data_IF_021665331722
#
_entry.id   IF_021665331722
#
_cell.length_a   1.000
_cell.length_b   1.000
_cell.length_c   1.000
_cell.angle_alpha   90.00
_cell.angle_beta   90.00
_cell.angle_gamma   90.00
#
_symmetry.space_group_name_H-M   'P 1'
#
loop_
_entity.id
_entity.type
_entity.pdbx_description
1 polymer ?
#
# COMPACT_ATOMS: atom_id res chain seq x y z
N UNK A 1 10.25 13.17 -4.64
CA UNK A 1 9.14 13.46 -4.88
C UNK A 1 8.46 13.39 -3.38
N UNK A 2 7.99 14.50 -3.37
CA UNK A 2 6.76 14.33 -1.86
C UNK A 2 5.78 13.88 -2.29
N UNK A 3 5.52 12.03 -1.71
CA UNK A 3 3.96 11.84 -2.36
C UNK A 3 3.13 12.41 -1.31
N UNK A 4 2.20 12.80 -1.79
CA UNK A 4 1.34 14.38 -1.80
C UNK A 4 0.31 13.12 -0.74
N UNK A 5 -0.24 13.94 0.42
CA UNK A 5 -0.36 13.40 1.52
C UNK A 5 -2.05 12.53 1.31
N UNK A 6 -2.65 12.48 0.17
CA UNK A 6 -3.35 11.92 -0.67
C UNK A 6 -3.11 10.74 -1.60
N UNK A 7 -2.35 10.41 -1.93
CA UNK A 7 -1.41 9.58 -3.05
C UNK A 7 -1.33 8.20 -1.42
N UNK A 8 -0.47 8.56 -0.17
CA UNK A 8 -0.18 7.68 0.82
C UNK A 8 -1.54 7.47 1.43
N UNK A 9 -2.71 8.14 1.54
CA UNK A 9 -4.04 7.51 1.62
C UNK A 9 -4.63 6.46 1.13
N UNK A 10 -4.31 6.80 -0.21
CA UNK A 10 -5.02 5.78 -1.47
C UNK A 10 -3.86 4.34 -1.00
N UNK A 11 -2.85 4.16 -1.34
CA UNK A 11 -1.67 3.03 -0.51
C UNK A 11 -1.82 2.73 0.54
N UNK A 12 -2.17 3.08 1.13
CA UNK A 12 -2.39 2.06 2.80
C UNK A 12 -4.04 2.03 2.64
N UNK A 13 -5.37 2.21 1.83
CA UNK A 13 -6.39 1.78 1.69
C UNK A 13 -6.34 0.46 0.93
N UNK A 14 -5.49 0.45 -0.36
CA UNK A 14 -5.02 -0.48 -1.38
C UNK A 14 -4.48 -1.78 -0.57
N UNK A 15 -3.69 -1.28 -0.07
CA UNK A 15 -2.80 -2.65 1.21
C UNK A 15 -3.75 -3.03 1.97
N UNK A 16 -5.00 -2.58 2.46
CA UNK A 16 -5.94 -3.39 3.48
C UNK A 16 -6.81 -3.95 2.49
N UNK A 17 -7.27 -2.90 1.25
CA UNK A 17 -8.17 -4.46 0.53
C UNK A 17 -7.55 -5.72 0.30
N UNK A 18 -6.48 -5.36 -0.42
CA UNK A 18 -5.56 -6.86 -0.09
C UNK A 18 -5.18 -7.54 0.79
N UNK A 19 -5.35 -7.30 2.16
CA UNK A 19 -5.24 -7.66 3.28
C UNK A 19 -6.45 -8.64 3.77
N UNK A 20 -7.70 -7.79 3.35
CA UNK A 20 -9.05 -8.15 3.47
C UNK A 20 -9.72 -9.19 1.65
N UNK A 21 -8.45 -9.74 1.09
CA UNK A 21 -8.81 -10.59 0.33
C UNK A 21 -9.57 -11.60 0.26
N UNK A 22 -10.78 -12.11 0.03
CA UNK A 22 -11.90 -13.02 0.39
C UNK A 22 -11.55 -14.35 -0.46
N UNK A 23 -11.25 -13.84 -1.25
CA UNK A 23 -10.98 -15.07 -2.42
C UNK A 23 -9.34 -15.95 -1.82
N UNK A 24 -9.20 -14.98 -1.18
CA UNK A 24 -7.26 -15.86 -0.81
C UNK A 24 -6.33 -15.59 -1.99
N UNK A 25 -6.59 -15.07 -3.12
CA UNK A 25 -5.30 -15.15 -4.24
C UNK A 25 -4.47 -14.13 -4.19
N UNK A 26 -3.64 -14.64 -3.18
CA UNK A 26 -2.54 -14.20 -2.48
C UNK A 26 -2.33 -12.33 -2.37
N UNK A 27 -3.44 -11.92 -2.30
CA UNK A 27 -3.79 -10.05 -1.79
C UNK A 27 -2.71 -9.83 -3.15
N UNK A 28 -1.45 -8.65 -2.95
CA UNK A 28 -1.44 -7.78 -4.08
C UNK A 28 0.07 -7.31 -4.00
N UNK A 29 0.31 -6.45 -4.87
CA UNK A 29 1.59 -5.57 -5.13
C UNK A 29 1.04 -4.58 -5.50
N UNK A 30 2.20 -3.42 -4.51
CA UNK A 30 2.26 -1.92 -5.30
C UNK A 30 3.55 -1.31 -5.31
N UNK A 31 3.68 -1.36 -6.55
CA UNK A 31 5.30 -0.69 -6.77
C UNK A 31 5.07 1.19 -6.70
N UNK A 32 6.02 1.47 -6.07
CA UNK A 32 6.08 2.60 -5.90
C UNK A 32 7.76 3.23 -6.68
N UNK A 33 7.40 4.89 -7.35
CA UNK A 33 8.86 5.00 -8.52
C UNK A 33 8.31 4.70 -9.34
N UNK A 34 7.36 4.37 -10.17
CA UNK A 34 7.00 3.88 -11.38
C UNK A 34 5.48 4.65 -11.73
N UNK A 35 5.19 5.37 -13.17
CA UNK A 35 4.53 5.94 -13.37
C UNK A 35 3.42 4.84 -14.13
N UNK A 36 2.10 4.93 -13.89
CA UNK A 36 1.37 3.88 -15.11
C UNK A 36 0.25 5.13 -16.24
N UNK A 37 -0.03 4.14 -17.31
CA UNK A 37 -0.23 4.77 -18.43
C UNK A 37 -0.76 3.49 -19.31
N UNK A 38 -1.98 3.68 -19.07
CA UNK A 38 -2.82 3.32 -19.54
C UNK A 38 -3.24 1.35 -19.00
N UNK A 39 -2.75 1.15 -17.43
CA UNK A 39 -2.74 -0.02 -17.13
C UNK A 39 -1.20 -0.78 -17.05
N UNK A 40 -0.59 0.18 -18.00
CA UNK A 40 1.04 -0.39 -17.76
C UNK A 40 2.11 0.54 -17.03
N UNK A 41 3.07 -0.24 -16.97
CA UNK A 41 3.75 0.39 -15.99
C UNK A 41 4.95 1.18 -17.13
N UNK A 42 5.27 2.19 -17.10
CA UNK A 42 5.96 3.56 -18.16
C UNK A 42 7.61 3.08 -17.27
N UNK A 43 7.92 2.87 -18.64
CA UNK A 43 10.01 2.59 -18.19
C UNK A 43 10.22 3.74 -18.78
N UNK A 44 11.79 3.77 -18.63
CA UNK A 44 12.16 3.47 -17.47
C UNK A 44 11.63 4.46 -16.07
N UNK A 45 11.80 3.36 -15.25
CA UNK A 45 11.11 3.95 -13.80
C UNK A 45 11.47 5.02 -13.13
N UNK A 46 10.19 6.67 -12.59
CA UNK A 46 10.91 7.70 -12.31
C UNK A 46 11.79 7.48 -11.01
N UNK A 47 12.03 7.08 -10.47
CA UNK A 47 12.75 6.23 -9.25
C UNK A 47 12.45 7.10 -8.25
N UNK A 48 13.43 6.30 -6.99
CA UNK A 48 13.14 6.86 -5.59
C UNK A 48 14.64 7.46 -5.14
N UNK A 49 15.03 8.36 -4.27
CA UNK A 49 16.18 8.34 -4.02
C UNK A 49 15.83 8.00 -2.71
N UNK A 50 17.15 7.23 -2.25
CA UNK A 50 17.27 6.38 -0.74
C UNK A 50 16.45 7.12 0.48
N UNK A 51 16.69 8.02 0.72
CA UNK A 51 16.47 8.81 1.37
C UNK A 51 14.75 8.96 1.76
N UNK A 52 14.31 8.86 0.17
CA UNK A 52 12.87 8.38 0.31
C UNK A 52 12.24 7.08 0.36
N UNK A 53 13.00 6.14 0.05
CA UNK A 53 12.79 4.25 0.80
C UNK A 53 12.99 4.23 1.74
N UNK A 54 13.57 5.07 2.71
CA UNK A 54 13.31 4.64 4.00
C UNK A 54 12.26 5.78 4.94
N UNK A 55 11.81 6.72 4.63
CA UNK A 55 10.62 7.74 4.61
C UNK A 55 9.54 6.67 4.31
N UNK A 56 9.23 5.90 3.13
CA UNK A 56 7.93 5.17 2.81
C UNK A 56 7.99 3.96 3.50
N UNK A 57 9.35 3.40 4.21
CA UNK A 57 8.97 2.46 4.93
C UNK A 57 8.86 2.64 6.59
N UNK A 58 9.44 3.57 6.83
CA UNK A 58 8.91 4.07 8.07
C UNK A 58 7.70 4.28 8.19
N UNK A 59 7.41 4.90 7.16
CA UNK A 59 5.75 5.29 7.81
C UNK A 59 4.75 4.37 6.81
N UNK A 60 4.75 3.05 6.22
CA UNK A 60 4.37 2.19 6.37
C UNK A 60 4.15 1.08 7.58
N UNK A 61 5.01 1.03 8.39
CA UNK A 61 5.02 0.61 9.42
C UNK A 61 4.39 1.61 10.82
N UNK A 62 4.48 2.36 10.50
CA UNK A 62 3.56 3.52 11.44
C UNK A 62 2.06 3.47 11.34
N UNK A 63 1.69 3.18 10.01
CA UNK A 63 -0.02 3.26 9.08
C UNK A 63 -0.38 1.92 9.57
N UNK A 64 0.87 0.82 9.23
CA UNK A 64 0.05 -0.55 9.84
C UNK A 64 -0.44 -0.55 11.22
N UNK A 65 0.31 0.10 12.43
CA UNK A 65 -0.71 0.10 13.54
C UNK A 65 -1.60 0.82 13.99
N UNK A 66 -2.13 1.15 12.73
CA UNK A 66 -3.83 1.54 13.21
C UNK A 66 -4.73 0.70 12.67
N UNK A 67 -4.24 -0.99 11.89
CA UNK A 67 -5.09 -1.88 11.48
C UNK A 67 -5.21 -2.84 12.71
N UNK A 68 -6.38 -3.33 12.90
CA UNK A 68 -7.09 -4.24 14.19
C UNK A 68 -8.00 -5.38 13.31
N UNK A 69 -7.15 -6.41 13.60
CA UNK A 69 -5.43 -6.96 14.08
C UNK A 69 -4.66 -6.22 13.37
N UNK A 70 -3.17 -6.10 14.10
CA UNK A 70 -2.26 -5.67 13.47
C UNK A 70 -1.80 -6.58 12.20
N UNK A 71 -1.36 -5.94 11.32
CA UNK A 71 -1.31 -6.57 9.38
C UNK A 71 0.04 -5.25 9.12
N UNK A 72 0.99 -6.24 8.77
CA UNK A 72 2.36 -5.55 8.34
C UNK A 72 2.62 -6.13 6.98
N UNK A 73 2.45 -5.22 6.13
CA UNK A 73 2.80 -5.68 4.52
C UNK A 73 4.37 -5.83 4.45
N UNK A 74 4.46 -6.59 3.60
CA UNK A 74 6.23 -7.15 3.56
C UNK A 74 7.06 -5.85 1.92
N UNK A 75 7.46 -5.40 2.55
CA UNK A 75 8.28 -4.22 1.05
C UNK A 75 10.07 -4.38 0.91
N UNK A 76 10.69 -4.60 -0.31
CA UNK A 76 11.83 -4.38 -0.69
C UNK A 76 12.26 -3.46 -1.62
N UNK A 77 13.33 -2.48 -1.30
CA UNK A 77 13.88 -2.16 -2.46
C UNK A 77 14.49 -2.88 -3.97
N UNK A 78 14.31 -2.57 -4.97
CA UNK A 78 14.83 -2.40 -5.77
C UNK A 78 15.56 -2.35 -6.71
N UNK A 79 16.43 -2.08 -7.79
CA UNK A 79 16.97 -1.68 -9.05
C UNK A 79 16.50 -1.81 -10.11
N UNK A 80 15.80 -0.81 -10.67
CA UNK A 80 15.45 -1.13 -12.23
C UNK A 80 15.87 -0.19 -13.04
N UNK A 81 16.65 -0.27 -14.12
CA UNK A 81 17.19 0.19 -15.06
C UNK A 81 17.98 1.67 -14.65
N UNK A 82 18.67 1.37 -13.78
CA UNK A 82 19.93 2.48 -13.02
C UNK A 82 18.82 3.17 -11.23
N UNK A 83 17.87 3.23 -11.49
CA UNK A 83 16.36 3.85 -10.64
C UNK A 83 16.33 2.83 -9.54
N UNK A 84 15.79 3.59 -8.26
CA UNK A 84 15.44 2.60 -7.00
C UNK A 84 14.20 2.82 -7.41
N UNK A 85 13.37 1.77 -6.34
CA UNK A 85 11.52 1.27 -7.01
C UNK A 85 11.30 0.64 -5.67
N UNK A 86 10.10 0.97 -5.11
CA UNK A 86 9.88 0.08 -3.69
C UNK A 86 8.93 -1.00 -3.72
N UNK A 87 8.66 -1.90 -3.91
CA UNK A 87 7.94 -2.98 -3.91
C UNK A 87 7.17 -3.44 -2.75
N UNK A 88 5.99 -3.44 -2.77
CA UNK A 88 5.20 -3.64 -1.20
C UNK A 88 4.45 -5.09 -1.73
N UNK A 89 4.47 -6.16 -0.96
CA UNK A 89 3.90 -7.17 -1.16
C UNK A 89 3.03 -7.06 -0.18
N UNK A 90 1.55 -7.59 -0.32
CA UNK A 90 0.31 -7.42 1.19
C UNK A 90 -0.29 -8.51 0.87
N UNK A 91 0.29 -10.01 1.20
CA UNK A 91 -0.51 -10.67 1.38
C UNK A 91 -1.81 -10.77 1.91
N UNK A 92 -3.12 -11.87 1.74
CA UNK A 92 -3.63 -12.08 1.97
C UNK A 92 -3.96 -12.03 3.38
N UNK A 93 -4.38 -12.32 4.22
CA UNK A 93 -4.37 -11.27 5.55
C UNK A 93 -4.93 -13.16 6.89
N UNK A 94 -4.28 -13.75 7.34
CA UNK A 94 -4.97 -14.91 7.78
C UNK A 94 -6.37 -14.46 9.31
N UNK A 95 -5.96 -13.25 9.50
CA UNK A 95 -6.56 -12.62 10.73
C UNK A 95 -8.26 -11.77 10.78
N UNK A 96 -8.16 -11.97 8.78
CA UNK A 96 -9.35 -11.43 8.59
C UNK A 96 -11.15 -11.31 9.76
N UNK A 97 -11.45 -10.12 9.80
CA UNK A 97 -11.40 -8.79 8.95
C UNK A 97 -10.50 -7.82 9.42
N UNK A 98 -9.96 -7.45 8.92
CA UNK A 98 -9.27 -5.98 9.31
C UNK A 98 -9.71 -4.93 8.86
N UNK A 99 -9.38 -4.81 9.78
CA UNK A 99 -10.33 -2.81 10.42
C UNK A 99 -9.37 -1.81 10.28
N UNK A 100 -9.45 -0.47 9.34
CA UNK A 100 -8.92 0.70 9.95
C UNK A 100 -9.79 1.91 10.18
N UNK A 101 -9.01 2.98 10.26
CA UNK A 101 -9.94 4.49 10.32
C UNK A 101 -10.39 4.76 9.04
N UNK A 102 -11.55 4.91 8.85
CA UNK A 102 -12.34 5.46 7.36
C UNK A 102 -11.26 7.04 7.16
N UNK A 103 -11.24 7.50 7.82
CA UNK A 103 -9.98 8.93 7.74
C UNK A 103 -9.03 8.80 8.71
N UNK A 104 -7.95 9.25 7.84
CA UNK A 104 -7.30 9.58 8.54
C UNK A 104 -7.11 11.27 9.49
N UNK A 105 -7.98 11.16 10.25
CA UNK A 105 -8.11 12.53 11.38
C UNK A 105 -7.39 12.06 12.43
N UNK A 106 -7.01 13.02 13.24
CA UNK A 106 -6.70 13.32 14.89
C UNK A 106 -7.59 12.35 15.32
N UNK A 107 -9.47 12.23 14.64
CA UNK A 107 -10.05 11.97 15.79
C UNK A 107 -10.99 10.89 15.01
N UNK A 108 -10.71 9.82 14.28
CA UNK A 108 -11.37 8.92 13.81
C UNK A 108 -12.60 8.04 14.55
N UNK A 109 -13.58 8.60 14.12
CA UNK A 109 -14.96 8.14 14.54
C UNK A 109 -15.31 6.49 14.18
N UNK A 110 -15.24 6.46 12.79
CA UNK A 110 -15.49 5.16 11.99
C UNK A 110 -14.33 4.33 11.42
N UNK A 111 -14.70 3.48 12.15
CA UNK A 111 -13.88 2.06 11.19
C UNK A 111 -14.35 0.92 10.71
N UNK A 112 -13.98 0.69 9.61
CA UNK A 112 -14.19 0.17 7.83
C UNK A 112 -13.38 -1.15 7.64
N UNK A 113 -13.63 -1.73 6.76
CA UNK A 113 -13.21 -3.06 6.00
C UNK A 113 -13.01 -2.49 4.61
N UNK A 114 -11.95 -2.84 3.93
CA UNK A 114 -11.97 -2.97 2.38
C UNK A 114 -11.88 -3.68 1.74
N UNK A 115 -12.77 -4.57 0.97
CA UNK A 115 -12.42 -5.45 -0.12
C UNK A 115 -11.86 -5.56 -1.49
N UNK A 116 -10.39 -6.50 -1.58
CA UNK A 116 -10.20 -6.13 -3.48
C UNK A 116 -11.05 -6.77 -4.25
N UNK A 117 -11.65 -6.97 -4.83
CA UNK A 117 -13.01 -7.32 -5.95
C UNK A 117 -11.74 -6.99 -7.51
N UNK A 118 -11.16 -7.38 -8.17
CA UNK A 118 -10.10 -7.25 -9.25
C UNK A 118 -9.36 -6.61 -9.19
N UNK A 119 -9.13 -5.35 -10.21
CA UNK A 119 -7.81 -3.96 -9.96
C UNK A 119 -9.05 -3.24 -9.09
N UNK A 120 -10.06 -3.30 -8.32
CA UNK A 120 -10.77 -2.07 -8.01
C UNK A 120 -10.86 -2.82 -6.48
N UNK A 121 -10.49 -1.26 -4.97
CA UNK A 121 -10.79 -1.76 -3.76
C UNK A 121 -12.33 -0.89 -3.53
N UNK A 122 -13.34 -1.71 -3.07
CA UNK A 122 -14.44 -1.55 -2.19
C UNK A 122 -14.59 -1.61 -0.97
N UNK A 123 -15.30 -0.27 -0.37
CA UNK A 123 -15.86 -0.14 1.16
C UNK A 123 -16.89 -1.37 1.66
#
# INVERSE_FOLDING_TARGET
MNLKKDRIQKVFYILFAYANDINSWDGGYIIIGVEEENGCAKLPPLGLDVSQLDSIQKKLIELSYNISPTYIPVSQPYLKDGKHILVIWAPAGDNRPYKTAISMSKKPKEKGWFIKKGSKTIK
#
